data_IF_709749032829
#
_entry.id   IF_709749032829
#
_cell.length_a   1.000
_cell.length_b   1.000
_cell.length_c   1.000
_cell.angle_alpha   90.00
_cell.angle_beta   90.00
_cell.angle_gamma   90.00
#
_symmetry.space_group_name_H-M   'P 1'
#
loop_
_entity.id
_entity.type
_entity.pdbx_description
1 polymer ?
#
# COMPACT_ATOMS: atom_id res chain seq x y z
N UNK A 1 3.65 2.27 16.64
CA UNK A 1 4.54 3.31 16.07
C UNK A 1 5.21 4.50 15.43
N UNK A 2 5.76 4.76 16.11
CA UNK A 2 5.57 6.14 16.68
C UNK A 2 6.96 7.41 15.53
N UNK A 3 6.87 8.72 15.12
CA UNK A 3 7.48 9.29 14.42
C UNK A 3 8.12 10.24 14.93
N UNK A 4 7.57 10.74 16.31
CA UNK A 4 8.30 11.56 17.24
C UNK A 4 7.90 11.19 19.22
N UNK A 5 8.48 11.49 19.85
CA UNK A 5 8.52 12.08 20.96
C UNK A 5 7.22 11.83 21.66
N UNK A 6 7.01 11.30 22.61
CA UNK A 6 5.85 12.13 23.43
C UNK A 6 6.14 11.77 24.76
N UNK A 7 4.95 12.06 25.53
CA UNK A 7 5.25 11.50 27.16
C UNK A 7 5.36 10.02 27.70
N UNK A 8 4.50 9.15 26.89
CA UNK A 8 4.64 7.84 26.56
C UNK A 8 5.17 6.69 26.01
N UNK A 9 6.04 7.49 24.74
CA UNK A 9 6.42 7.00 24.01
C UNK A 9 7.66 7.32 22.96
N UNK A 10 8.86 6.92 22.94
CA UNK A 10 10.09 7.49 22.09
C UNK A 10 9.35 7.26 20.88
N UNK A 11 10.68 8.30 20.02
CA UNK A 11 10.31 7.39 18.31
C UNK A 11 11.11 6.38 17.89
N UNK A 12 9.79 5.50 17.11
CA UNK A 12 10.62 4.47 16.29
C UNK A 12 11.14 5.02 15.60
N UNK A 13 11.43 6.11 14.85
CA UNK A 13 12.70 6.78 13.46
C UNK A 13 13.76 7.30 13.78
N UNK A 14 13.97 7.17 14.99
CA UNK A 14 15.38 7.69 15.58
C UNK A 14 15.33 9.38 15.60
N UNK A 15 14.02 9.90 15.61
CA UNK A 15 14.54 11.44 15.44
C UNK A 15 14.39 11.48 13.79
N UNK A 16 14.39 10.60 13.20
CA UNK A 16 14.58 10.61 11.50
C UNK A 16 13.45 11.72 10.83
N UNK A 17 12.08 11.70 11.39
CA UNK A 17 11.23 13.01 11.06
C UNK A 17 10.27 13.14 12.82
N UNK A 18 9.39 14.18 13.05
CA UNK A 18 8.17 14.07 13.57
C UNK A 18 7.40 14.19 12.67
N UNK A 19 7.13 14.13 11.36
CA UNK A 19 5.64 14.04 10.84
C UNK A 19 4.85 12.91 10.89
N UNK A 20 3.57 12.88 10.41
CA UNK A 20 2.71 12.35 10.28
C UNK A 20 2.81 11.24 9.33
N UNK A 21 2.56 9.43 10.14
CA UNK A 21 2.79 8.40 8.78
C UNK A 21 1.14 8.03 8.77
N UNK A 22 1.62 8.01 7.29
CA UNK A 22 -0.05 7.48 6.55
C UNK A 22 -0.29 6.03 5.97
N UNK A 23 -0.99 5.89 5.84
CA UNK A 23 -1.87 4.64 4.92
C UNK A 23 -0.55 3.12 5.49
N UNK A 24 -0.33 2.70 6.60
CA UNK A 24 0.28 1.47 7.01
C UNK A 24 0.22 0.17 6.39
N UNK A 25 0.81 -0.46 5.12
CA UNK A 25 1.10 -2.05 5.56
C UNK A 25 1.41 -2.92 6.22
N UNK A 26 1.14 -4.02 6.79
CA UNK A 26 1.96 -5.19 7.27
C UNK A 26 1.81 -6.33 6.72
N UNK A 27 3.26 -7.23 6.06
CA UNK A 27 2.89 -8.19 5.99
C UNK A 27 4.09 -8.83 6.66
N UNK A 28 3.61 -10.48 6.72
CA UNK A 28 4.57 -11.39 7.51
C UNK A 28 5.50 -12.15 6.23
N UNK A 29 6.55 -12.31 6.92
CA UNK A 29 7.70 -12.89 5.97
C UNK A 29 8.66 -13.60 7.01
N UNK A 30 8.95 -15.01 6.71
CA UNK A 30 9.89 -16.05 7.58
C UNK A 30 9.77 -15.54 8.90
N UNK A 31 8.44 -15.37 9.45
CA UNK A 31 8.31 -15.29 10.77
C UNK A 31 8.46 -14.10 11.54
N UNK A 32 9.02 -13.02 10.52
CA UNK A 32 9.27 -11.68 10.98
C UNK A 32 7.34 -10.96 9.95
N UNK A 33 7.07 -10.02 11.22
CA UNK A 33 6.19 -8.72 10.39
C UNK A 33 6.94 -7.47 9.81
N UNK A 34 6.91 -6.66 8.65
CA UNK A 34 6.98 -5.99 7.83
C UNK A 34 6.48 -4.96 7.79
N UNK A 35 6.18 -3.45 8.87
CA UNK A 35 5.39 -2.62 8.69
C UNK A 35 6.04 -1.93 7.41
N UNK A 36 5.33 -1.21 6.31
CA UNK A 36 5.52 -0.61 5.20
C UNK A 36 5.06 1.25 5.66
N UNK A 37 5.14 2.01 5.65
CA UNK A 37 4.59 3.51 5.81
C UNK A 37 5.23 4.29 5.04
N UNK A 38 4.49 5.23 4.49
CA UNK A 38 4.75 6.87 3.96
C UNK A 38 4.89 8.02 5.18
N UNK A 39 6.05 8.10 5.29
CA UNK A 39 6.07 9.60 5.73
C UNK A 39 6.31 10.96 5.26
N UNK A 40 5.58 12.07 5.60
CA UNK A 40 5.67 13.00 4.74
C UNK A 40 7.05 13.98 4.70
N UNK A 41 7.32 13.83 3.63
CA UNK A 41 8.61 14.42 3.75
C UNK A 41 10.60 13.30 4.08
N UNK A 42 9.79 12.23 4.20
CA UNK A 42 10.54 11.02 3.51
C UNK A 42 10.63 10.28 2.70
N UNK A 43 11.26 8.93 2.56
CA UNK A 43 11.12 8.19 1.04
C UNK A 43 10.53 6.96 1.46
N UNK A 44 9.66 7.38 2.51
CA UNK A 44 9.08 5.96 3.48
C UNK A 44 10.26 5.31 3.93
N UNK A 45 9.89 4.68 4.65
CA UNK A 45 10.09 3.41 5.90
C UNK A 45 9.52 2.09 6.44
N UNK A 46 10.52 0.86 6.61
CA UNK A 46 10.10 -0.26 6.89
C UNK A 46 10.34 -0.66 8.63
N UNK A 47 9.57 -0.87 9.34
CA UNK A 47 9.66 -1.43 10.28
C UNK A 47 9.61 -2.81 10.36
N UNK A 48 10.06 -3.32 11.48
CA UNK A 48 10.09 -4.76 11.23
C UNK A 48 10.07 -5.35 13.44
N UNK A 49 9.37 -6.28 13.21
CA UNK A 49 8.42 -6.80 14.47
C UNK A 49 8.70 -8.86 14.35
N UNK A 50 8.99 -9.42 15.58
CA UNK A 50 8.86 -10.29 15.46
C UNK A 50 7.37 -10.86 16.38
N UNK A 51 6.46 -10.04 16.05
CA UNK A 51 5.08 -10.01 16.88
C UNK A 51 3.84 -9.10 15.37
N UNK A 52 2.83 -9.87 15.39
CA UNK A 52 2.09 -8.91 14.32
C UNK A 52 1.45 -7.47 15.25
N UNK A 53 1.56 -7.76 16.48
CA UNK A 53 0.66 -6.54 17.09
C UNK A 53 2.07 -5.71 17.39
N UNK A 54 3.63 -5.88 17.42
CA UNK A 54 4.75 -4.71 17.54
C UNK A 54 4.91 -5.49 18.78
N UNK A 55 5.93 -4.41 19.28
CA UNK A 55 6.29 -2.90 18.60
C UNK A 55 7.07 -3.58 17.81
N UNK A 56 6.96 -2.07 16.62
CA UNK A 56 7.68 -2.13 15.50
C UNK A 56 8.95 -1.36 15.52
N UNK A 57 10.23 -1.80 15.34
CA UNK A 57 11.51 -0.88 15.43
C UNK A 57 11.97 -0.61 13.88
N UNK A 58 12.10 0.38 13.94
CA UNK A 58 12.76 1.20 12.41
C UNK A 58 13.95 0.19 12.18
N UNK A 59 13.79 -0.57 10.78
CA UNK A 59 14.68 -1.30 10.03
C UNK A 59 15.19 -0.43 9.00
N UNK A 60 14.49 0.18 7.69
CA UNK A 60 15.53 1.62 7.34
C UNK A 60 14.51 2.30 6.40
N UNK A 61 14.90 2.86 5.73
CA UNK A 61 14.11 4.05 4.55
C UNK A 61 13.91 2.55 3.54
N UNK A 62 13.23 2.91 2.67
CA UNK A 62 13.47 2.39 1.49
C UNK A 62 14.87 2.82 0.69
N UNK A 63 15.62 2.04 0.27
CA UNK A 63 16.93 2.25 -0.63
C UNK A 63 16.41 1.95 -2.16
N UNK A 64 16.54 2.82 -3.30
CA UNK A 64 16.29 2.93 -4.87
C UNK A 64 17.05 3.75 -5.19
N UNK A 65 17.65 3.44 -6.61
CA UNK A 65 17.99 4.20 -7.72
C UNK A 65 17.23 4.80 -8.57
N UNK A 66 17.25 6.42 -8.37
CA UNK A 66 16.01 7.35 -8.46
C UNK A 66 15.37 6.58 -9.99
N UNK A 67 15.84 6.11 -10.74
CA UNK A 67 15.42 5.54 -12.37
C UNK A 67 14.59 4.62 -11.92
N UNK A 68 14.47 3.35 -10.58
CA UNK A 68 13.80 2.51 -10.33
C UNK A 68 12.12 2.86 -9.36
N UNK A 69 12.42 4.45 -8.94
CA UNK A 69 11.47 5.21 -8.39
C UNK A 69 10.59 5.93 -9.26
N UNK A 70 9.13 6.13 -9.16
CA UNK A 70 8.32 7.32 -9.56
C UNK A 70 8.73 8.46 -9.35
N UNK A 71 8.12 9.50 -10.61
CA UNK A 71 8.52 10.96 -11.00
C UNK A 71 8.83 11.52 -9.56
N UNK A 72 8.28 11.38 -8.33
CA UNK A 72 8.64 11.88 -6.91
C UNK A 72 9.47 11.22 -5.87
N UNK A 73 9.80 9.92 -5.97
CA UNK A 73 9.85 9.04 -5.20
C UNK A 73 9.47 9.21 -4.03
N UNK A 74 8.53 9.21 -4.18
CA UNK A 74 7.44 8.77 -3.01
C UNK A 74 6.61 7.47 -2.94
N UNK A 75 6.91 6.35 -2.11
CA UNK A 75 6.16 5.41 -2.04
C UNK A 75 4.66 5.85 -1.57
N UNK A 76 3.97 6.93 -1.91
CA UNK A 76 2.68 7.03 -1.66
C UNK A 76 1.74 5.67 -1.37
N UNK A 77 0.63 5.49 0.05
CA UNK A 77 -0.03 4.37 0.23
C UNK A 77 0.44 2.97 -0.40
N UNK A 78 1.64 2.59 0.02
CA UNK A 78 2.43 1.45 -0.46
C UNK A 78 1.26 0.34 0.32
N UNK A 79 0.83 -0.67 -0.39
CA UNK A 79 0.90 -1.66 -0.73
C UNK A 79 1.71 -3.38 -0.79
N UNK A 80 2.31 -3.97 0.31
CA UNK A 80 3.23 -4.83 -0.24
C UNK A 80 2.36 -6.39 -0.37
N UNK A 81 2.99 -7.21 -1.23
CA UNK A 81 2.75 -8.77 -1.48
C UNK A 81 4.18 -9.64 -1.34
N UNK A 82 3.75 -10.52 -0.60
CA UNK A 82 4.72 -11.72 -0.31
C UNK A 82 3.86 -12.99 -1.14
N UNK A 83 4.88 -12.69 -3.09
CA UNK A 83 4.46 -14.57 -3.43
C UNK A 83 4.73 -15.53 -3.35
N UNK A 84 4.14 -16.55 -4.25
CA UNK A 84 4.43 -18.11 -3.27
C UNK A 84 5.96 -18.38 -3.66
N UNK A 85 6.36 -17.70 -4.50
CA UNK A 85 7.43 -18.29 -5.11
C UNK A 85 8.73 -16.90 -3.49
N UNK A 86 8.16 -16.60 -3.00
CA UNK A 86 9.07 -16.11 -1.83
C UNK A 86 9.32 -14.15 -2.37
N UNK A 87 9.05 -14.31 -3.96
CA UNK A 87 9.07 -13.06 -4.39
C UNK A 87 8.08 -11.58 -3.60
N UNK A 88 8.87 -10.26 -3.12
CA UNK A 88 8.23 -9.33 -2.86
C UNK A 88 7.86 -8.30 -3.65
N UNK A 89 6.57 -7.58 -3.93
CA UNK A 89 6.43 -6.27 -4.43
C UNK A 89 5.67 -5.23 -3.53
N UNK A 90 5.85 -4.26 -4.12
CA UNK A 90 5.12 -2.88 -3.77
C UNK A 90 4.59 -2.29 -4.40
N UNK A 91 3.62 -2.24 -4.50
CA UNK A 91 2.59 -1.06 -5.21
C UNK A 91 2.45 -0.06 -4.57
N UNK A 92 2.18 1.04 -4.95
CA UNK A 92 2.16 2.71 -5.21
C UNK A 92 1.89 3.71 -5.37
N UNK A 93 1.58 4.72 -5.41
CA UNK A 93 1.59 5.88 -5.70
C UNK A 93 0.19 6.92 -5.61
N UNK A 94 -0.01 8.01 -5.83
CA UNK A 94 -0.53 8.92 -5.80
C UNK A 94 -1.07 9.44 -7.42
N UNK A 95 -2.47 9.35 -7.79
CA UNK A 95 -2.77 9.78 -9.03
C UNK A 95 -2.34 9.00 -10.37
N UNK A 96 -1.17 7.71 -9.77
CA UNK A 96 -0.55 6.71 -10.69
C UNK A 96 -0.20 5.69 -10.16
N UNK A 97 -0.52 4.44 -10.68
CA UNK A 97 -0.05 3.00 -10.07
C UNK A 97 0.97 2.96 -10.57
N UNK A 98 2.16 2.76 -9.73
CA UNK A 98 3.59 2.15 -9.45
C UNK A 98 3.49 1.43 -8.73
N UNK A 99 4.70 -0.16 -9.09
CA UNK A 99 5.32 -1.04 -9.08
C UNK A 99 6.54 -1.42 -9.52
N UNK A 100 7.23 -2.18 -8.13
CA UNK A 100 8.51 -2.49 -8.06
C UNK A 100 8.48 -3.63 -7.42
N UNK A 101 9.79 -4.45 -7.26
CA UNK A 101 10.19 -5.56 -6.58
C UNK A 101 11.32 -4.61 -5.75
N UNK A 102 10.97 -5.29 -4.18
CA UNK A 102 11.56 -5.25 -3.18
C UNK A 102 12.26 -6.80 -2.78
N UNK A 103 13.82 -5.97 -2.46
CA UNK A 103 14.55 -8.02 -2.47
C UNK A 103 14.15 -8.49 -1.05
N UNK A 104 13.61 -9.73 -1.63
CA UNK A 104 13.77 -10.23 -0.39
C UNK A 104 14.64 -10.61 0.86
N UNK A 105 15.69 -10.50 0.61
CA UNK A 105 16.91 -10.53 1.72
C UNK A 105 16.87 -9.51 3.06
N UNK A 106 16.31 -8.23 2.84
CA UNK A 106 16.65 -7.01 3.37
C UNK A 106 15.03 -6.42 3.54
N UNK A 107 14.37 -6.19 2.85
CA UNK A 107 12.72 -6.07 2.63
C UNK A 107 12.69 -4.53 2.64
N UNK A 108 13.44 -4.04 2.05
CA UNK A 108 13.99 -2.44 1.97
C UNK A 108 14.63 -1.94 0.81
N UNK A 109 15.00 -3.01 0.09
CA UNK A 109 15.95 -2.32 -1.18
C UNK A 109 14.81 -2.75 -2.58
N UNK A 110 14.53 -1.59 -3.06
CA UNK A 110 13.94 -2.09 -4.42
C UNK A 110 14.90 -2.11 -5.21
N UNK A 111 14.92 -3.64 -6.22
CA UNK A 111 15.41 -4.23 -7.25
C UNK A 111 15.55 -3.23 -8.19
N UNK A 112 16.75 -3.07 -8.88
CA UNK A 112 17.39 -2.42 -9.84
C UNK A 112 16.51 -2.79 -11.47
N UNK A 113 15.68 -2.22 -12.27
CA UNK A 113 15.20 -2.17 -13.05
C UNK A 113 13.56 -2.95 -13.07
N UNK A 114 13.27 -2.86 -11.78
CA UNK A 114 12.04 -3.52 -11.29
C UNK A 114 10.44 -2.57 -12.05
N UNK A 115 11.28 -1.18 -11.64
CA UNK A 115 9.77 -0.43 -11.58
C UNK A 115 9.15 -0.47 -13.14
N UNK A 116 8.21 -0.37 -12.83
CA UNK A 116 6.67 -0.41 -13.47
C UNK A 116 5.66 0.70 -13.58
N UNK A 117 5.46 1.29 -14.31
CA UNK A 117 4.61 2.96 -14.23
C UNK A 117 3.06 2.71 -14.89
N UNK A 118 2.07 2.88 -14.38
CA UNK A 118 0.78 2.81 -14.56
C UNK A 118 0.29 1.53 -15.01
N UNK A 119 0.60 0.53 -13.79
CA UNK A 119 0.00 -1.12 -13.81
C UNK A 119 -1.65 -1.81 -13.79
N UNK A 120 -2.05 -0.12 -13.51
CA UNK A 120 -3.75 -0.07 -13.59
C UNK A 120 -3.71 0.28 -14.96
N UNK A 121 -4.67 0.30 -16.13
CA UNK A 121 -5.02 0.71 -17.17
C UNK A 121 -5.50 1.95 -16.79
N UNK A 122 -5.08 2.92 -16.57
CA UNK A 122 -5.55 4.39 -16.34
C UNK A 122 -5.53 5.30 -17.39
N UNK A 123 -5.70 4.82 -18.85
CA UNK A 123 -5.32 5.71 -19.87
C UNK A 123 -6.18 6.72 -19.72
N UNK A 124 -5.78 8.05 -20.36
CA UNK A 124 -6.79 9.31 -20.53
C UNK A 124 -7.82 9.22 -20.80
N UNK A 125 -8.19 7.99 -21.39
CA UNK A 125 -9.23 7.65 -22.11
C UNK A 125 -10.34 6.91 -20.87
N UNK A 126 -10.01 6.57 -20.16
CA UNK A 126 -10.32 5.54 -19.22
C UNK A 126 -11.48 6.90 -17.79
N UNK A 127 -12.51 6.23 -17.60
CA UNK A 127 -13.54 6.98 -16.86
C UNK A 127 -12.82 7.34 -15.58
N UNK A 128 -12.88 8.29 -14.92
CA UNK A 128 -12.49 8.46 -14.09
C UNK A 128 -12.61 7.59 -12.74
N UNK A 129 -13.72 7.10 -12.49
CA UNK A 129 -14.58 5.89 -11.70
C UNK A 129 -13.65 4.81 -11.95
N UNK A 130 -12.53 4.16 -12.85
CA UNK A 130 -11.94 3.52 -12.69
C UNK A 130 -10.30 3.98 -12.73
N UNK A 131 -10.23 5.08 -12.80
CA UNK A 131 -8.72 5.53 -12.94
C UNK A 131 -8.14 5.25 -11.09
N UNK A 132 -6.94 4.95 -11.37
CA UNK A 132 -6.01 4.95 -9.61
C UNK A 132 -5.73 6.27 -9.34
N UNK A 133 -6.61 6.20 -8.00
CA UNK A 133 -5.79 7.87 -7.42
C UNK A 133 -5.12 7.12 -6.16
N UNK A 134 -5.07 5.95 -5.18
CA UNK A 134 -4.29 6.17 -4.27
C UNK A 134 -4.92 4.92 -3.11
N UNK A 135 -4.43 4.46 -2.33
CA UNK A 135 -4.76 3.45 -1.67
C UNK A 135 -4.50 1.66 -2.05
N UNK A 136 -3.44 1.90 -2.96
CA UNK A 136 -2.24 0.40 -2.97
C UNK A 136 -3.04 -1.24 -1.82
N UNK A 137 -3.71 -2.01 -2.46
CA UNK A 137 -3.47 -3.19 -1.60
C UNK A 137 -3.67 -4.03 -2.41
N UNK A 138 -2.71 -4.95 -2.38
CA UNK A 138 -2.30 -5.90 -3.21
C UNK A 138 -2.53 -7.67 -2.32
N UNK A 139 -3.31 -8.69 -3.40
CA UNK A 139 -3.29 -9.58 -2.89
C UNK A 139 -3.39 -10.51 -4.02
N UNK A 140 -3.05 -11.79 -4.06
CA UNK A 140 -2.93 -13.24 -4.41
C UNK A 140 -3.79 -14.11 -4.33
N UNK A 141 -4.94 -14.59 -5.20
CA UNK A 141 -6.21 -15.62 -4.65
C UNK A 141 -5.95 -16.19 -6.24
N UNK A 142 -5.43 -18.02 -5.80
CA UNK A 142 -5.05 -18.57 -6.46
C UNK A 142 -4.08 -18.28 -7.81
N UNK A 143 -4.10 -18.34 -9.01
CA UNK A 143 -3.13 -17.60 -10.06
C UNK A 143 -3.45 -16.26 -10.14
N UNK A 144 -4.34 -15.30 -9.62
CA UNK A 144 -4.79 -14.10 -10.08
C UNK A 144 -4.52 -13.24 -8.88
N UNK A 145 -3.43 -11.93 -9.30
CA UNK A 145 -2.85 -11.00 -9.00
C UNK A 145 -4.22 -10.33 -8.69
N UNK A 146 -4.98 -9.61 -7.26
CA UNK A 146 -6.33 -8.42 -7.15
C UNK A 146 -5.15 -7.05 -6.52
N UNK A 147 -5.42 -6.19 -7.28
CA UNK A 147 -5.20 -4.54 -6.94
C UNK A 147 -6.68 -3.95 -6.17
N UNK A 148 -6.76 -3.87 -4.84
CA UNK A 148 -8.39 -2.99 -4.71
C UNK A 148 -7.33 -1.83 -4.64
N UNK A 149 -7.91 -0.42 -4.05
CA UNK A 149 -7.51 1.12 -4.78
C UNK A 149 -8.70 1.77 -4.71
N UNK A 150 -8.27 3.08 -3.87
CA UNK A 150 -9.32 4.25 -3.98
C UNK A 150 -9.15 4.67 -5.83
N UNK A 151 -10.47 4.63 -5.90
CA UNK A 151 -10.14 5.56 -7.68
C UNK A 151 -10.43 7.23 -7.13
N UNK A 152 -9.94 7.87 -8.35
CA UNK A 152 -10.01 9.31 -8.77
C UNK A 152 -11.50 10.30 -8.25
N UNK A 153 -12.59 9.62 -8.29
CA UNK A 153 -13.94 10.08 -7.83
C UNK A 153 -14.92 8.96 -6.83
N UNK A 154 -15.23 9.75 -5.88
CA UNK A 154 -15.91 9.27 -5.06
C UNK A 154 -15.21 8.32 -3.84
N UNK A 155 -16.35 8.38 -2.33
CA UNK A 155 -15.73 7.58 -1.97
C UNK A 155 -15.43 5.62 -1.61
N UNK A 156 -15.18 5.43 -2.45
CA UNK A 156 -15.18 3.85 -2.92
C UNK A 156 -13.56 2.97 -2.64
N UNK A 157 -13.95 1.69 -2.74
CA UNK A 157 -12.64 0.80 -3.12
C UNK A 157 -13.22 -0.04 -4.37
N UNK A 158 -12.37 0.17 -5.58
CA UNK A 158 -12.07 -0.12 -6.81
C UNK A 158 -11.40 -2.02 -6.48
N UNK A 159 -11.32 -2.66 -7.76
CA UNK A 159 -10.07 -3.30 -7.72
C UNK A 159 -9.86 -3.82 -9.00
N UNK A 160 -9.12 -4.28 -9.51
CA UNK A 160 -8.41 -4.58 -10.87
C UNK A 160 -8.06 -5.91 -10.68
N UNK A 161 -7.76 -6.64 -11.96
CA UNK A 161 -6.97 -8.17 -12.04
C UNK A 161 -5.93 -8.74 -12.89
N UNK A 162 -5.08 -9.01 -12.79
CA UNK A 162 -3.89 -9.17 -13.69
C UNK A 162 -3.46 -10.72 -13.56
N UNK A 163 -2.97 -11.52 -14.31
CA UNK A 163 -2.33 -12.95 -14.47
C UNK A 163 -0.76 -12.54 -14.27
N UNK A 164 0.09 -11.52 -14.13
CA UNK A 164 1.22 -11.19 -13.24
C UNK A 164 1.22 -9.98 -12.28
N UNK A 165 2.48 -9.69 -11.42
CA UNK A 165 1.97 -9.23 -10.50
C UNK A 165 2.75 -7.70 -10.59
N UNK A 166 3.29 -7.54 -12.03
CA UNK A 166 3.40 -6.41 -12.38
C UNK A 166 2.80 -5.33 -13.41
N UNK A 167 1.56 -6.23 -13.18
CA UNK A 167 0.20 -5.96 -14.22
C UNK A 167 0.81 -6.53 -16.04
N UNK A 168 -0.77 -5.74 -16.92
CA UNK A 168 -1.19 -4.62 -16.72
C UNK A 168 -2.64 -5.29 -15.89
N UNK A 169 -3.12 -4.88 -14.97
CA UNK A 169 -4.04 -4.96 -14.33
C UNK A 169 -5.41 -4.07 -15.09
N UNK A 170 -6.21 -4.91 -15.17
CA UNK A 170 -7.90 -4.76 -15.69
C UNK A 170 -8.40 -4.15 -14.99
N UNK A 171 -9.35 -3.30 -14.73
CA UNK A 171 -10.75 -2.85 -13.77
C UNK A 171 -11.58 -3.49 -13.82
N UNK A 172 -12.57 -4.19 -12.60
CA UNK A 172 -13.50 -5.30 -12.62
C UNK A 172 -14.72 -4.51 -11.86
N UNK A 173 -14.22 -3.51 -11.31
CA UNK A 173 -15.61 -2.99 -10.37
C UNK A 173 -15.57 -2.62 -9.20
N UNK A 174 -16.30 -2.11 -8.58
CA UNK A 174 -16.21 -1.43 -7.01
C UNK A 174 -16.39 -2.90 -5.89
N UNK A 175 -15.88 -2.98 -4.82
CA UNK A 175 -16.00 -3.17 -3.64
C UNK A 175 -17.16 -2.98 -2.91
N UNK A 176 -16.60 -1.42 -2.42
CA UNK A 176 -17.52 -1.10 -1.45
C UNK A 176 -17.67 0.52 -2.18
N UNK A 177 -18.97 1.13 -1.92
CA UNK A 177 -19.44 2.07 -1.93
C UNK A 177 -20.08 3.05 -1.24
N UNK A 178 -19.22 4.16 -0.37
CA UNK A 178 -19.31 4.98 0.55
C UNK A 178 -19.93 6.40 0.04
N UNK A 179 -20.38 6.03 -1.15
CA UNK A 179 -20.86 7.38 -1.68
C UNK A 179 -22.11 8.57 -0.78
N UNK A 180 -23.09 7.59 -0.47
CA UNK A 180 -23.91 7.88 0.15
C UNK A 180 -23.74 8.42 1.46
N UNK A 181 -22.84 7.85 2.37
CA UNK A 181 -22.46 8.40 3.41
C UNK A 181 -21.17 9.00 3.40
N UNK A 182 -20.52 9.26 2.52
CA UNK A 182 -19.77 10.12 2.42
C UNK A 182 -19.00 10.29 1.06
N UNK A 183 -19.80 11.38 0.01
CA UNK A 183 -19.37 11.39 -1.08
C UNK A 183 -18.57 11.90 -1.77
N UNK A 184 -17.68 12.58 -0.83
CA UNK A 184 -16.21 13.12 -0.82
C UNK A 184 -15.28 12.76 -0.36
N UNK A 185 -13.87 12.28 -1.54
CA UNK A 185 -12.87 11.67 -0.51
C UNK A 185 -12.57 10.72 -1.16
N UNK A 186 -11.55 9.67 -0.20
CA UNK A 186 -10.86 8.13 -0.79
C UNK A 186 -11.09 7.13 0.11
N UNK A 187 -11.08 6.41 0.04
CA UNK A 187 -11.47 5.38 0.60
C UNK A 187 -10.31 4.28 0.61
N UNK A 188 -9.80 3.51 2.08
CA UNK A 188 -8.98 2.98 2.09
C UNK A 188 -9.22 1.49 2.95
N UNK A 189 -8.66 0.51 2.15
CA UNK A 189 -9.52 -0.95 2.21
C UNK A 189 -8.67 -1.94 2.25
N UNK A 190 -8.41 -3.73 3.34
CA UNK A 190 -7.62 -4.16 3.22
C UNK A 190 -8.49 -5.49 2.59
N UNK A 191 -8.41 -6.56 1.87
CA UNK A 191 -9.11 -8.02 2.17
C UNK A 191 -8.35 -9.11 2.86
N UNK A 192 -8.18 -9.56 3.46
CA UNK A 192 -7.95 -11.08 4.31
C UNK A 192 -9.13 -12.29 3.79
N UNK A 193 -8.27 -13.61 4.08
CA UNK A 193 -9.04 -15.20 4.31
C UNK A 193 -8.76 -15.10 5.74
N UNK A 194 -9.63 -15.16 6.36
CA UNK A 194 -9.40 -15.74 7.89
C UNK A 194 -10.36 -16.88 8.12
N UNK A 195 -9.76 -18.62 8.38
CA UNK A 195 -10.40 -19.61 8.47
C UNK A 195 -11.27 -20.17 7.21
N UNK A 196 -11.02 -19.71 6.03
CA UNK A 196 -11.58 -19.97 4.59
C UNK A 196 -12.66 -18.60 4.29
N UNK A 197 -13.10 -17.76 5.73
CA UNK A 197 -13.67 -16.87 5.05
C UNK A 197 -13.30 -15.66 4.39
N UNK A 198 -13.63 -14.88 3.57
CA UNK A 198 -12.96 -13.58 3.17
C UNK A 198 -13.83 -12.26 3.87
N UNK A 199 -12.88 -11.38 4.26
CA UNK A 199 -13.08 -10.03 4.80
C UNK A 199 -12.48 -9.54 4.16
N UNK A 200 -13.64 -8.10 4.24
CA UNK A 200 -12.74 -6.62 3.94
C UNK A 200 -12.99 -5.79 4.82
N UNK A 201 -11.60 -5.01 5.40
CA UNK A 201 -11.63 -4.19 6.19
C UNK A 201 -11.56 -2.73 5.44
N UNK A 202 -12.41 -1.83 5.68
CA UNK A 202 -12.42 -0.39 5.23
C UNK A 202 -12.64 0.48 6.27
N UNK A 203 -12.09 1.73 6.06
CA UNK A 203 -12.69 3.15 6.57
C UNK A 203 -14.07 3.66 6.17
N UNK A 204 -15.10 3.90 6.92
CA UNK A 204 -15.94 4.51 6.78
C UNK A 204 -16.21 6.12 7.72
N UNK A 205 -16.65 7.06 7.24
CA UNK A 205 -17.28 8.17 8.07
C UNK A 205 -18.60 7.97 8.71
N UNK A 206 -18.47 7.66 9.93
CA UNK A 206 -19.13 7.62 10.81
C UNK A 206 -19.46 9.11 11.50
N UNK A 207 -20.88 9.43 12.14
CA UNK A 207 -20.88 10.93 13.06
C UNK A 207 -19.76 11.66 12.92
N UNK A 208 -19.85 11.82 11.42
CA UNK A 208 -18.54 13.33 11.21
C UNK A 208 -17.54 12.42 11.29
N UNK A 209 -16.99 11.61 11.86
CA UNK A 209 -15.69 10.89 12.29
C UNK A 209 -15.33 9.97 11.32
N UNK A 210 -14.28 9.36 10.54
CA UNK A 210 -13.43 8.36 9.87
C UNK A 210 -12.98 7.66 11.20
N UNK A 211 -13.67 6.14 10.63
CA UNK A 211 -13.52 5.30 11.92
C UNK A 211 -12.88 3.98 10.58
#
# INVERSE_FOLDING_TARGET
>A
FHTRDDRDHKSDTEGMTDRKLFAPDVIEKDGKYYLYAYIVGSKGVVGVSHKPEGPFKLLSQYKYDPEDAGDDGIYNDAGVLVDDDGRVYIYYGFTESNFNEIDPADMYTIKKGSYKRAVIDDSDNAPQEQRFFEASSPRKIGDTYYLIYSPCVGSRLAYATSDKPQGPFKYRGYIIDNGVDYPGGNDHGSVCNINGQWYIFYHRMTNNTIM
#
